data_IF_872128028987
#
_entry.id   IF_872128028987
#
_cell.length_a   1.000
_cell.length_b   1.000
_cell.length_c   1.000
_cell.angle_alpha   90.00
_cell.angle_beta   90.00
_cell.angle_gamma   90.00
#
_symmetry.space_group_name_H-M   'P 1'
#
loop_
_entity.id
_entity.type
_entity.pdbx_description
1 polymer ?
#
# COMPACT_ATOMS: atom_id res chain seq x y z
N UNK A 1 -8.88 -12.57 -2.46
CA UNK A 1 -7.99 -12.50 -1.26
C UNK A 1 -7.59 -11.15 -0.97
N UNK A 2 -7.30 -10.82 0.57
CA UNK A 2 -6.65 -9.73 0.97
C UNK A 2 -5.96 -8.97 1.64
N UNK A 3 -4.61 -8.48 1.36
CA UNK A 3 -3.64 -8.13 1.20
C UNK A 3 -3.15 -6.82 2.07
N UNK A 4 -3.04 -6.69 3.16
CA UNK A 4 -2.81 -5.25 4.19
C UNK A 4 -1.42 -4.86 3.67
N UNK A 5 -1.03 -3.96 3.25
CA UNK A 5 0.52 -2.90 3.39
C UNK A 5 0.44 -2.28 4.67
N UNK A 6 1.33 -2.36 5.64
CA UNK A 6 1.19 -1.26 6.87
C UNK A 6 2.76 -0.59 6.50
N UNK A 7 2.18 0.66 6.62
CA UNK A 7 3.60 1.67 6.83
C UNK A 7 3.74 2.57 8.14
N UNK A 8 4.83 1.98 8.96
CA UNK A 8 4.75 2.53 10.04
C UNK A 8 6.04 4.34 10.23
N UNK A 9 6.06 4.94 9.17
CA UNK A 9 7.13 5.91 9.40
C UNK A 9 6.23 6.62 8.70
N UNK A 10 6.03 6.95 7.35
CA UNK A 10 5.71 7.95 6.26
C UNK A 10 5.24 7.59 5.08
N UNK A 11 5.19 6.44 4.47
CA UNK A 11 4.27 5.83 3.31
C UNK A 11 5.37 5.26 2.08
N UNK A 12 6.18 5.93 2.34
CA UNK A 12 7.40 6.16 1.80
C UNK A 12 7.47 4.80 0.81
N UNK A 13 8.14 3.49 1.66
CA UNK A 13 8.40 1.89 1.72
C UNK A 13 6.93 1.41 1.19
N UNK A 14 6.18 1.94 2.13
CA UNK A 14 4.67 1.08 1.72
C UNK A 14 4.11 1.59 0.90
N UNK A 15 4.59 2.56 -0.15
CA UNK A 15 3.72 2.76 -1.62
C UNK A 15 4.68 2.12 -2.71
N UNK A 16 6.15 1.77 -2.60
CA UNK A 16 6.91 1.16 -3.29
C UNK A 16 6.25 -0.47 -3.11
N UNK A 17 6.05 -0.87 -2.11
CA UNK A 17 5.46 -2.72 -1.58
C UNK A 17 4.01 -2.35 -2.38
N UNK A 18 2.95 -1.56 -2.33
CA UNK A 18 2.00 -1.70 -2.65
C UNK A 18 2.06 -1.50 -4.24
N UNK A 19 3.09 -0.52 -4.75
CA UNK A 19 3.25 -0.47 -5.98
C UNK A 19 3.28 -2.23 -7.09
N UNK A 20 4.19 -2.48 -6.62
CA UNK A 20 5.13 -3.77 -6.98
C UNK A 20 4.05 -4.97 -6.95
N UNK A 21 3.29 -5.24 -5.56
CA UNK A 21 1.73 -5.87 -5.35
C UNK A 21 0.84 -5.57 -6.51
N UNK A 22 0.59 -4.99 -6.92
CA UNK A 22 -0.26 -4.16 -7.81
C UNK A 22 0.01 -4.58 -9.18
N UNK A 23 1.32 -4.54 -9.48
CA UNK A 23 2.22 -4.83 -10.73
C UNK A 23 2.27 -6.82 -10.91
N UNK A 24 1.93 -6.99 -10.17
CA UNK A 24 2.58 -8.70 -10.42
C UNK A 24 1.00 -9.81 -9.60
N UNK A 25 0.12 -8.69 -8.96
CA UNK A 25 -0.99 -9.50 -8.88
C UNK A 25 -2.41 -9.25 -9.36
N UNK A 26 -3.18 -10.26 -9.43
CA UNK A 26 -4.40 -10.01 -10.46
C UNK A 26 -5.34 -8.80 -9.75
N UNK A 27 -5.93 -8.73 -10.83
CA UNK A 27 -6.93 -6.92 -10.47
C UNK A 27 -7.93 -7.92 -9.19
N UNK A 28 -8.06 -8.94 -9.37
CA UNK A 28 -9.89 -9.17 -7.83
C UNK A 28 -8.72 -9.71 -6.71
N UNK A 29 -7.41 -9.09 -6.51
CA UNK A 29 -6.61 -8.92 -5.01
C UNK A 29 -6.60 -7.21 -4.75
N UNK A 30 -7.59 -7.70 -3.51
CA UNK A 30 -7.55 -6.37 -2.82
C UNK A 30 -6.50 -5.50 -2.16
N UNK A 31 -5.85 -4.73 -2.11
CA UNK A 31 -4.53 -3.80 -1.63
C UNK A 31 -5.11 -2.92 -0.54
N UNK A 32 -5.00 -3.28 0.74
CA UNK A 32 -5.03 -2.02 1.91
C UNK A 32 -4.08 -1.55 2.26
N UNK A 33 -4.09 -0.40 2.17
CA UNK A 33 -3.18 0.47 2.29
C UNK A 33 -3.39 1.20 3.60
N UNK A 34 -2.22 0.83 4.59
CA UNK A 34 -2.22 1.36 6.09
C UNK A 34 -1.36 2.41 6.88
N UNK A 35 -1.31 3.56 6.65
CA UNK A 35 -0.45 4.74 6.80
C UNK A 35 -0.55 4.75 8.66
N UNK A 36 0.74 5.41 9.12
CA UNK A 36 0.98 6.05 10.27
C UNK A 36 -0.15 7.15 10.32
N UNK A 37 -0.63 7.66 9.35
CA UNK A 37 -1.60 8.95 8.91
C UNK A 37 -2.31 9.01 7.65
N UNK A 38 -3.30 9.97 7.57
CA UNK A 38 -3.59 10.24 6.04
C UNK A 38 -2.56 10.50 5.17
N UNK A 39 -1.55 11.09 5.47
CA UNK A 39 -0.99 11.66 4.84
C UNK A 39 0.49 10.52 4.01
N UNK A 40 0.70 9.65 4.83
CA UNK A 40 1.11 8.25 4.63
C UNK A 40 0.50 7.65 4.22
N UNK A 41 -0.71 7.57 4.14
CA UNK A 41 -1.60 6.42 3.65
C UNK A 41 -2.06 7.18 2.46
N UNK A 42 -1.95 8.06 1.70
CA UNK A 42 -2.41 8.74 0.61
C UNK A 42 -1.01 8.43 0.15
N UNK A 43 0.44 8.24 0.53
CA UNK A 43 1.41 8.32 -0.54
C UNK A 43 1.62 7.09 -0.81
N UNK A 44 0.87 6.07 -0.31
CA UNK A 44 0.86 4.72 -0.48
C UNK A 44 -0.60 4.05 -1.64
N UNK A 45 -0.72 4.94 -1.72
CA UNK A 45 -1.75 4.63 -2.85
C UNK A 45 -1.75 5.91 -4.15
N UNK A 46 -0.78 6.70 -4.15
CA UNK A 46 -0.65 7.35 -5.64
C UNK A 46 0.36 6.25 -5.97
#
# INVERSE_FOLDING_TARGET
MVIAVIDGMGGGIGAQIVTQLRQELPLDVEILALGTNAVATQKMMQ
#
